data_IF_850379154240
#
_entry.id   IF_850379154240
#
_cell.length_a   1.000
_cell.length_b   1.000
_cell.length_c   1.000
_cell.angle_alpha   90.00
_cell.angle_beta   90.00
_cell.angle_gamma   90.00
#
_symmetry.space_group_name_H-M   'P 1'
#
loop_
_entity.id
_entity.type
_entity.pdbx_description
1 polymer ?
#
# COMPACT_ATOMS: atom_id res chain seq x y z
N UNK A 1 -14.52 -18.63 -17.26
CA UNK A 1 -15.78 -17.95 -16.10
C UNK A 1 -15.31 -17.34 -15.41
N UNK A 2 -15.63 -16.42 -15.36
CA UNK A 2 -15.41 -14.97 -14.45
C UNK A 2 -15.78 -14.73 -13.21
N UNK A 3 -15.41 -14.97 -12.12
CA UNK A 3 -15.85 -15.30 -10.91
C UNK A 3 -16.67 -14.09 -9.79
N UNK A 4 -18.02 -14.53 -9.89
CA UNK A 4 -18.62 -13.88 -9.12
C UNK A 4 -18.53 -13.24 -7.86
N UNK A 5 -17.15 -13.71 -7.31
CA UNK A 5 -16.47 -12.72 -5.99
C UNK A 5 -15.85 -11.42 -6.39
N UNK A 6 -15.35 -11.60 -7.35
CA UNK A 6 -15.09 -9.89 -7.58
C UNK A 6 -16.14 -8.96 -7.60
N UNK A 7 -17.34 -9.45 -8.05
CA UNK A 7 -18.34 -8.51 -8.27
C UNK A 7 -19.12 -7.74 -6.62
N UNK A 8 -18.98 -8.72 -6.01
CA UNK A 8 -19.07 -8.38 -4.31
C UNK A 8 -18.15 -6.65 -3.85
N UNK A 9 -17.48 -6.53 -3.92
CA UNK A 9 -16.54 -5.39 -3.27
C UNK A 9 -16.76 -4.38 -4.29
N UNK A 10 -17.17 -4.36 -5.25
CA UNK A 10 -17.68 -3.23 -6.40
C UNK A 10 -19.07 -2.78 -5.86
N UNK A 11 -19.88 -3.73 -5.60
CA UNK A 11 -21.51 -3.56 -5.31
C UNK A 11 -21.68 -2.70 -3.57
N UNK A 12 -20.35 -3.35 -2.65
CA UNK A 12 -20.80 -2.58 -1.56
C UNK A 12 -20.28 -1.33 -1.77
N UNK A 13 -19.10 -1.09 -2.87
CA UNK A 13 -18.38 0.21 -2.81
C UNK A 13 -19.70 0.91 -3.33
N UNK A 14 -20.55 0.93 -4.20
CA UNK A 14 -21.28 1.64 -5.85
C UNK A 14 -22.47 1.88 -4.91
N UNK A 15 -22.36 1.70 -3.44
CA UNK A 15 -23.80 2.30 -2.66
C UNK A 15 -24.08 3.70 -3.10
N UNK A 16 -25.37 3.69 -4.23
CA UNK A 16 -25.30 5.11 -4.93
C UNK A 16 -25.59 6.19 -3.28
N UNK A 17 -24.98 7.19 -3.32
CA UNK A 17 -25.26 8.60 -2.44
C UNK A 17 -24.65 9.69 -3.15
N UNK A 18 -25.35 10.71 -4.52
CA UNK A 18 -25.36 12.10 -4.26
C UNK A 18 -24.14 12.22 -5.89
N UNK A 19 -24.84 12.46 -6.83
CA UNK A 19 -24.81 13.32 -8.05
C UNK A 19 -23.56 13.76 -7.53
N UNK A 20 -22.33 14.12 -8.07
CA UNK A 20 -21.57 15.16 -8.08
C UNK A 20 -21.35 15.19 -9.38
N UNK A 21 -20.67 17.37 -10.25
CA UNK A 21 -20.86 17.34 -11.26
C UNK A 21 -19.90 17.08 -11.49
N UNK A 22 -19.66 16.85 -13.19
CA UNK A 22 -18.44 17.04 -13.71
C UNK A 22 -17.58 18.20 -13.72
N UNK A 23 -16.44 18.25 -13.46
CA UNK A 23 -15.78 19.41 -13.63
C UNK A 23 -15.05 18.77 -14.99
N UNK A 24 -13.87 19.83 -15.89
CA UNK A 24 -13.36 19.59 -16.68
C UNK A 24 -11.76 19.97 -16.76
N UNK A 25 -10.75 19.08 -17.30
CA UNK A 25 -9.17 19.65 -17.67
C UNK A 25 -8.33 18.53 -17.01
N UNK A 26 -7.57 17.40 -17.52
CA UNK A 26 -6.32 17.29 -17.96
C UNK A 26 -5.24 18.43 -17.45
N UNK A 27 -4.31 17.76 -16.77
CA UNK A 27 -2.88 18.15 -16.35
C UNK A 27 -1.95 17.58 -18.02
N UNK A 28 -0.63 18.24 -18.19
CA UNK A 28 -0.53 18.03 -19.50
C UNK A 28 0.69 16.68 -19.04
N UNK A 29 0.38 15.32 -20.21
CA UNK A 29 1.88 14.98 -20.12
C UNK A 29 2.99 15.71 -20.52
N UNK A 30 4.07 15.81 -20.08
CA UNK A 30 5.28 16.52 -20.41
C UNK A 30 5.63 15.07 -21.52
N UNK A 31 5.74 15.96 -22.76
CA UNK A 31 5.96 15.54 -23.94
C UNK A 31 7.78 15.10 -23.61
N UNK A 32 8.28 14.01 -24.36
CA UNK A 32 9.43 13.81 -24.83
C UNK A 32 9.63 14.01 -25.96
N UNK A 33 10.85 14.69 -26.29
CA UNK A 33 10.64 14.93 -27.83
C UNK A 33 11.33 13.82 -28.62
N UNK A 34 10.75 14.06 -30.27
CA UNK A 34 11.50 13.21 -31.09
C UNK A 34 12.19 13.09 -31.49
N UNK A 35 13.25 11.99 -31.45
CA UNK A 35 14.51 12.00 -32.21
C UNK A 35 14.69 11.51 -33.68
N UNK A 36 14.68 11.55 -34.31
CA UNK A 36 15.37 11.19 -35.77
C UNK A 36 15.01 10.13 -36.24
N UNK A 37 14.20 10.09 -37.12
CA UNK A 37 14.28 8.76 -38.27
C UNK A 37 15.97 9.12 -39.35
N UNK A 38 16.64 7.87 -39.41
CA UNK A 38 17.50 7.62 -40.62
C UNK A 38 17.23 6.60 -40.60
N UNK A 39 16.87 6.14 -41.82
CA UNK A 39 16.83 5.37 -43.22
C UNK A 39 17.69 5.46 -43.68
N UNK A 40 18.64 4.74 -44.09
CA UNK A 40 19.24 4.46 -45.41
C UNK A 40 20.72 3.17 -45.14
N UNK A 41 19.73 2.46 -46.35
CA UNK A 41 20.75 1.21 -46.88
C UNK A 41 22.17 1.26 -47.19
N UNK A 42 22.91 1.09 -47.35
CA UNK A 42 24.22 0.70 -47.95
C UNK A 42 25.35 0.18 -47.63
N UNK A 43 25.58 -1.03 -48.65
CA UNK A 43 26.71 -2.02 -48.80
C UNK A 43 28.01 -1.61 -48.33
N UNK A 44 28.39 -2.82 -47.05
CA UNK A 44 29.87 -3.01 -47.32
C UNK A 44 31.50 -2.68 -48.04
N UNK A 45 32.17 -3.81 -47.60
CA UNK A 45 32.99 -3.95 -46.68
C UNK A 45 34.30 -3.66 -45.81
N UNK A 46 34.77 -3.73 -44.80
CA UNK A 46 35.81 -3.89 -43.98
C UNK A 46 36.45 -2.39 -43.78
N UNK A 47 37.02 -2.89 -42.51
CA UNK A 47 37.84 -1.94 -41.26
C UNK A 47 37.90 -2.03 -40.06
N UNK A 48 38.51 -3.21 -39.48
CA UNK A 48 39.04 -3.38 -38.36
C UNK A 48 38.88 -1.58 -37.57
N UNK A 49 38.61 -1.39 -36.54
CA UNK A 49 38.95 -1.29 -35.19
C UNK A 49 37.80 -0.93 -33.77
N UNK A 50 38.80 -1.76 -33.10
CA UNK A 50 37.71 -1.93 -31.35
C UNK A 50 37.76 -0.38 -30.76
N UNK A 51 36.77 0.01 -30.72
CA UNK A 51 36.52 1.16 -29.92
C UNK A 51 35.49 1.53 -29.06
N UNK A 52 35.58 0.79 -27.65
CA UNK A 52 34.07 0.95 -26.37
C UNK A 52 33.53 2.13 -26.48
N UNK A 53 32.20 1.44 -27.56
CA UNK A 53 31.02 2.15 -27.32
C UNK A 53 30.24 1.82 -25.97
N UNK A 54 30.74 2.25 -25.08
CA UNK A 54 29.99 2.48 -23.59
C UNK A 54 28.52 2.42 -24.36
N UNK A 55 27.65 1.71 -23.79
CA UNK A 55 26.58 1.25 -23.98
C UNK A 55 26.01 2.02 -22.71
N UNK A 56 25.88 2.64 -22.90
CA UNK A 56 24.99 3.61 -21.46
C UNK A 56 23.90 2.69 -20.89
N UNK A 57 24.49 2.02 -20.28
CA UNK A 57 23.09 1.53 -19.29
C UNK A 57 21.89 2.51 -18.54
N UNK A 58 21.14 2.82 -19.09
CA UNK A 58 20.36 3.39 -18.68
C UNK A 58 19.81 2.32 -16.94
N UNK A 59 20.62 3.69 -16.10
CA UNK A 59 20.30 3.66 -14.49
C UNK A 59 19.22 3.18 -14.24
N UNK A 60 18.72 2.02 -13.86
CA UNK A 60 16.87 1.68 -13.96
C UNK A 60 17.31 2.03 -12.37
N UNK A 61 17.08 3.24 -12.14
CA UNK A 61 16.69 3.52 -10.49
C UNK A 61 14.93 3.07 -10.16
N UNK A 62 15.84 2.26 -9.01
CA UNK A 62 14.48 1.93 -8.31
C UNK A 62 13.71 2.39 -7.73
N UNK A 63 12.61 2.46 -8.04
CA UNK A 63 11.60 3.58 -7.08
C UNK A 63 10.82 2.44 -6.56
N UNK A 64 10.36 2.92 -5.01
CA UNK A 64 9.91 2.39 -4.08
C UNK A 64 8.44 2.88 -3.72
N UNK A 65 7.31 2.74 -3.90
CA UNK A 65 5.85 3.64 -2.95
C UNK A 65 5.49 2.90 -1.47
N UNK A 66 5.76 3.48 -0.65
CA UNK A 66 5.76 3.27 0.75
C UNK A 66 4.52 3.67 1.07
N UNK A 67 3.63 3.05 1.58
CA UNK A 67 1.61 3.21 1.56
C UNK A 67 2.00 2.55 2.69
N UNK A 68 1.45 3.99 3.97
CA UNK A 68 1.01 3.86 5.58
C UNK A 68 0.03 4.55 5.23
N UNK A 69 -0.91 4.15 6.45
CA UNK A 69 -2.14 5.18 7.16
C UNK A 69 -1.60 6.32 7.60
N UNK A 70 -0.93 6.35 7.73
CA UNK A 70 -0.20 7.80 8.13
C UNK A 70 0.84 8.19 7.40
N UNK A 71 1.17 9.15 6.45
CA UNK A 71 2.72 9.84 6.13
C UNK A 71 3.05 10.23 7.81
N UNK A 72 4.40 9.94 7.32
CA UNK A 72 5.95 9.73 7.85
C UNK A 72 6.16 11.06 8.09
N UNK A 73 5.27 12.54 8.62
CA UNK A 73 5.40 13.78 8.57
C UNK A 73 4.56 14.38 9.95
N UNK A 74 4.69 15.88 10.25
CA UNK A 74 3.94 16.29 11.45
C UNK A 74 3.84 17.61 10.35
N UNK A 75 2.81 18.00 10.55
CA UNK A 75 1.82 19.12 9.67
C UNK A 75 1.24 19.97 10.85
N UNK A 76 1.41 21.37 10.82
CA UNK A 76 1.41 21.93 11.96
C UNK A 76 0.69 23.33 10.66
N UNK A 77 -0.01 24.27 10.82
CA UNK A 77 -0.87 25.37 10.32
C UNK A 77 -0.22 26.51 11.29
N UNK A 78 0.39 27.55 10.63
CA UNK A 78 1.23 28.92 11.34
C UNK A 78 0.36 29.47 11.64
N UNK A 79 -0.11 29.99 13.23
CA UNK A 79 -1.32 30.68 13.27
C UNK A 79 -0.62 32.51 13.07
N UNK A 80 0.28 32.36 12.46
CA UNK A 80 0.50 34.18 12.02
C UNK A 80 0.01 34.14 10.61
N UNK A 81 0.66 33.32 9.42
CA UNK A 81 0.79 33.22 8.02
C UNK A 81 -0.53 32.51 7.66
N UNK A 82 -1.47 31.46 8.54
CA UNK A 82 -2.32 30.95 8.45
C UNK A 82 -1.73 29.68 7.19
N UNK A 83 -0.26 29.44 7.06
CA UNK A 83 0.17 28.95 5.78
C UNK A 83 0.43 27.45 6.53
N UNK A 84 0.66 25.98 5.88
CA UNK A 84 0.65 24.35 6.23
C UNK A 84 2.71 24.57 6.41
N UNK A 85 2.75 24.39 7.31
CA UNK A 85 4.32 23.71 7.51
C UNK A 85 4.34 22.38 8.21
N UNK A 86 5.45 21.83 7.00
CA UNK A 86 5.57 20.11 7.40
C UNK A 86 7.15 20.10 7.55
N UNK A 87 7.15 19.12 8.81
CA UNK A 87 8.43 18.44 8.97
C UNK A 87 8.58 16.93 9.04
N UNK A 88 9.93 16.49 8.97
CA UNK A 88 10.03 14.81 8.47
C UNK A 88 9.66 14.18 10.14
N UNK A 89 9.20 13.39 10.33
CA UNK A 89 8.87 12.65 12.04
C UNK A 89 9.76 11.49 11.90
N UNK A 90 11.23 11.99 12.59
CA UNK A 90 12.07 11.20 12.38
C UNK A 90 12.17 10.04 12.90
N UNK A 91 11.20 9.75 13.63
CA UNK A 91 10.85 8.76 14.90
C UNK A 91 10.02 7.61 14.13
N UNK A 92 9.94 8.02 12.71
CA UNK A 92 8.74 6.94 12.04
C UNK A 92 9.39 5.70 11.58
N UNK A 93 9.42 4.54 11.72
CA UNK A 93 9.78 3.54 11.41
C UNK A 93 9.76 3.38 9.87
N UNK A 94 8.84 3.91 8.78
CA UNK A 94 8.12 4.05 7.83
C UNK A 94 9.72 5.06 6.85
N UNK A 95 9.70 5.83 7.31
CA UNK A 95 11.33 7.34 7.38
C UNK A 95 12.46 6.18 7.44
N UNK A 96 12.68 5.58 8.56
CA UNK A 96 14.01 4.59 9.00
C UNK A 96 13.92 3.31 7.91
N UNK A 97 13.07 2.78 7.35
CA UNK A 97 12.66 2.13 6.12
C UNK A 97 13.91 1.98 5.31
N UNK A 98 13.95 3.58 4.80
CA UNK A 98 14.88 3.84 3.53
C UNK A 98 16.41 3.43 3.79
N UNK A 99 17.03 3.63 5.23
CA UNK A 99 17.90 3.04 5.13
C UNK A 99 18.49 1.92 5.39
N UNK A 100 17.68 0.93 5.28
CA UNK A 100 18.26 -0.85 4.33
C UNK A 100 18.33 -1.00 2.59
N UNK A 101 18.32 0.40 2.02
CA UNK A 101 17.96 -0.07 1.02
C UNK A 101 19.58 0.41 0.26
N UNK A 102 19.73 0.95 -1.10
CA UNK A 102 20.42 1.59 -1.93
C UNK A 102 20.64 2.91 -1.90
N UNK A 103 21.37 3.65 -1.91
CA UNK A 103 21.35 5.43 -1.66
C UNK A 103 20.63 5.59 -2.98
N UNK A 104 20.84 5.01 -4.30
CA UNK A 104 20.23 5.51 -5.44
C UNK A 104 18.40 5.25 -5.63
N UNK A 105 17.96 4.51 -4.66
CA UNK A 105 16.76 3.92 -4.65
C UNK A 105 15.86 5.36 -4.28
N UNK A 106 14.85 5.45 -5.28
CA UNK A 106 13.97 6.59 -5.02
C UNK A 106 12.91 6.09 -4.29
N UNK A 107 12.41 6.72 -3.34
CA UNK A 107 11.25 7.07 -2.09
C UNK A 107 9.84 7.38 -2.52
N UNK A 108 8.76 6.98 -2.72
CA UNK A 108 8.02 7.95 -2.64
C UNK A 108 6.90 7.32 -1.38
N UNK A 109 6.08 8.47 -0.74
CA UNK A 109 5.22 8.19 0.77
C UNK A 109 3.88 8.14 -0.12
N UNK A 110 2.77 7.19 0.54
CA UNK A 110 1.41 7.50 0.61
C UNK A 110 1.01 7.58 1.64
N UNK A 111 -0.13 8.22 2.06
CA UNK A 111 -0.24 8.26 3.94
C UNK A 111 -1.70 9.31 3.35
N UNK A 112 -2.35 9.18 4.87
CA UNK A 112 -3.14 10.68 4.83
C UNK A 112 -2.06 11.55 5.96
N UNK A 113 -2.53 12.82 6.51
CA UNK A 113 -1.56 13.53 7.12
C UNK A 113 -2.60 13.26 8.38
N UNK A 114 -1.73 13.62 9.71
CA UNK A 114 -2.14 13.76 10.95
C UNK A 114 -2.83 15.03 11.19
N UNK A 115 -3.37 15.76 10.06
CA UNK A 115 -4.10 17.12 10.23
C UNK A 115 -5.01 17.12 9.55
N UNK A 116 -6.10 17.80 9.20
CA UNK A 116 -7.52 18.18 8.86
C UNK A 116 -7.29 19.10 7.68
N UNK A 117 -7.41 18.98 6.73
CA UNK A 117 -6.84 19.89 5.25
C UNK A 117 -8.15 20.25 4.59
N UNK A 118 -8.59 21.66 4.49
CA UNK A 118 -9.65 21.89 3.53
C UNK A 118 -9.93 21.89 2.62
N UNK A 119 -11.27 21.63 1.80
CA UNK A 119 -10.67 20.80 0.12
C UNK A 119 -10.38 22.12 -0.46
N UNK A 120 -9.87 23.18 -0.08
CA UNK A 120 -9.69 24.47 -1.27
C UNK A 120 -8.09 24.56 -0.56
N UNK A 121 -7.23 23.53 -0.08
CA UNK A 121 -5.96 23.96 0.40
C UNK A 121 -5.70 22.80 0.17
N UNK A 122 -6.33 21.96 -0.58
CA UNK A 122 -5.81 20.06 -0.72
C UNK A 122 -4.95 20.06 -2.05
N UNK A 123 -4.86 20.89 -2.64
CA UNK A 123 -4.08 21.15 -4.23
C UNK A 123 -2.91 21.44 -4.10
N UNK A 124 -2.62 22.77 -3.04
CA UNK A 124 -1.39 23.22 -2.45
C UNK A 124 -0.73 22.67 -1.86
N UNK A 125 -1.67 21.97 -1.12
CA UNK A 125 -0.98 20.88 0.00
C UNK A 125 -0.29 19.81 -0.49
N UNK A 126 -0.84 19.30 -1.75
CA UNK A 126 -0.48 17.97 -2.19
C UNK A 126 0.80 18.69 -3.20
N UNK A 127 0.97 19.53 -3.84
CA UNK A 127 1.95 20.12 -4.45
C UNK A 127 3.46 20.02 -3.67
N UNK A 128 3.11 20.89 -2.37
CA UNK A 128 4.32 21.07 -1.80
C UNK A 128 5.06 20.49 -0.76
N UNK A 129 3.88 18.85 -0.70
CA UNK A 129 4.06 17.88 -0.03
C UNK A 129 4.71 16.45 -1.05
N UNK A 130 4.83 17.00 -2.68
CA UNK A 130 5.58 15.92 -3.52
C UNK A 130 6.77 16.59 -3.65
N UNK A 131 6.91 17.83 -3.87
CA UNK A 131 7.91 18.85 -4.53
C UNK A 131 8.77 18.69 -3.27
N UNK A 132 8.72 19.07 -1.95
CA UNK A 132 9.65 19.18 -0.69
C UNK A 132 9.51 17.80 -0.12
N UNK A 133 9.27 16.55 -0.11
CA UNK A 133 8.93 15.63 0.37
C UNK A 133 8.87 14.35 -0.22
N UNK A 134 8.78 14.28 -1.13
CA UNK A 134 7.79 12.99 -1.88
C UNK A 134 6.94 12.43 -1.38
N UNK A 135 6.03 13.15 -1.18
CA UNK A 135 4.54 12.46 -0.55
C UNK A 135 3.79 12.81 -1.26
N UNK A 136 2.85 11.77 -1.27
CA UNK A 136 1.29 11.94 -1.83
C UNK A 136 0.18 11.79 -1.16
N UNK A 137 0.01 12.74 -0.58
CA UNK A 137 -1.31 13.18 0.89
C UNK A 137 -2.58 11.99 -0.22
N UNK A 138 -3.22 11.19 0.85
CA UNK A 138 -4.80 10.59 0.40
C UNK A 138 -5.76 11.57 1.79
N UNK A 139 -6.50 12.36 1.02
CA UNK A 139 -7.18 13.40 1.73
C UNK A 139 -8.94 12.26 1.75
N UNK A 140 -8.87 11.47 2.85
CA UNK A 140 -10.14 10.71 3.11
C UNK A 140 -11.37 11.85 3.79
N UNK A 141 -12.70 11.68 3.99
CA UNK A 141 -13.62 13.00 4.28
C UNK A 141 -13.66 12.35 6.07
N UNK A 142 -13.61 13.55 6.56
CA UNK A 142 -13.43 13.16 8.11
C UNK A 142 -14.53 12.21 8.75
N UNK A 143 -15.83 12.09 8.45
CA UNK A 143 -16.80 10.96 8.72
C UNK A 143 -16.12 9.46 8.29
N UNK A 144 -15.66 9.53 6.77
CA UNK A 144 -15.40 8.20 6.93
C UNK A 144 -13.69 7.59 7.50
N UNK A 145 -12.69 8.71 7.79
CA UNK A 145 -11.91 8.22 8.41
C UNK A 145 -12.19 8.29 9.87
N UNK A 146 -13.40 8.67 10.29
CA UNK A 146 -13.61 8.40 11.89
C UNK A 146 -14.33 6.37 11.63
N UNK A 147 -15.21 6.08 10.85
CA UNK A 147 -15.73 5.35 10.56
C UNK A 147 -14.44 3.67 10.27
N UNK A 148 -13.72 4.44 9.45
CA UNK A 148 -12.77 3.50 9.02
C UNK A 148 -11.43 3.21 10.19
N UNK A 149 -10.98 3.93 10.87
CA UNK A 149 -9.61 4.14 11.58
C UNK A 149 -10.50 3.43 13.39
N UNK A 150 -11.18 5.07 13.84
CA UNK A 150 -11.52 4.64 15.23
C UNK A 150 -12.53 3.21 15.10
N UNK A 151 -13.86 3.16 13.75
CA UNK A 151 -14.61 2.27 14.07
C UNK A 151 -13.91 0.53 13.41
N UNK A 152 -13.43 0.63 12.26
CA UNK A 152 -13.09 -0.95 11.87
C UNK A 152 -11.59 -1.23 12.30
N UNK A 153 -11.05 -0.16 12.17
CA UNK A 153 -9.17 -0.98 12.53
C UNK A 153 -9.55 -0.44 13.75
N UNK A 154 -9.59 0.45 15.02
CA UNK A 154 -9.43 0.33 16.38
C UNK A 154 -10.22 -0.58 17.33
N UNK A 155 -11.66 -0.53 16.95
CA UNK A 155 -12.45 -1.40 17.34
C UNK A 155 -13.21 -2.75 16.84
N UNK A 156 -12.71 -3.21 15.52
CA UNK A 156 -12.67 -4.40 15.37
C UNK A 156 -11.03 -5.38 14.71
N UNK A 157 -10.12 -4.57 14.24
CA UNK A 157 -9.35 -5.22 13.86
C UNK A 157 -8.38 -5.66 14.90
N UNK A 158 -8.24 -4.59 15.39
CA UNK A 158 -6.66 -4.15 16.50
C UNK A 158 -7.28 -5.22 17.43
N UNK A 159 -8.61 -5.29 18.51
CA UNK A 159 -8.89 -6.05 19.27
C UNK A 159 -8.99 -7.61 18.92
N UNK A 160 -9.24 -8.18 17.80
CA UNK A 160 -8.82 -9.08 17.46
C UNK A 160 -7.57 -9.86 17.03
N UNK A 161 -6.35 -8.89 16.35
CA UNK A 161 -5.00 -9.03 16.42
C UNK A 161 -4.41 -9.22 17.54
N UNK A 162 -4.99 -8.76 18.70
CA UNK A 162 -4.14 -8.75 19.83
C UNK A 162 -4.85 -9.33 20.57
N UNK A 163 -6.08 -10.16 19.98
CA UNK A 163 -6.43 -11.24 21.45
C UNK A 163 -7.10 -11.15 22.29
N UNK A 164 -7.73 -9.73 22.30
CA UNK A 164 -8.88 -9.17 22.88
C UNK A 164 -10.79 -8.97 22.50
N UNK A 165 -10.42 -10.69 22.58
CA UNK A 165 -11.85 -10.99 22.23
C UNK A 165 -12.86 -10.60 23.17
N UNK A 166 -14.14 -9.54 22.98
CA UNK A 166 -15.12 -9.14 24.06
C UNK A 166 -15.72 -10.43 24.86
N UNK A 167 -15.34 -10.09 25.85
CA UNK A 167 -15.67 -11.29 26.53
C UNK A 167 -16.82 -11.18 27.25
N UNK A 168 -18.18 -10.52 26.63
CA UNK A 168 -19.58 -9.79 27.19
C UNK A 168 -20.45 -10.17 26.23
N UNK A 169 -21.52 -10.93 26.62
CA UNK A 169 -22.43 -11.26 25.38
C UNK A 169 -23.92 -9.80 25.20
N UNK A 170 -23.60 -8.94 26.49
CA UNK A 170 -23.94 -7.82 26.12
C UNK A 170 -23.23 -6.52 25.05
N UNK A 171 -21.98 -6.63 24.82
CA UNK A 171 -21.58 -6.08 24.06
C UNK A 171 -20.81 -6.85 22.74
N UNK A 172 -21.24 -7.90 22.24
CA UNK A 172 -21.51 -8.14 20.82
C UNK A 172 -22.10 -7.58 19.90
N UNK A 173 -21.62 -6.11 19.73
CA UNK A 173 -22.39 -5.27 18.62
C UNK A 173 -21.59 -6.27 17.65
N UNK A 174 -23.00 -6.14 16.85
CA UNK A 174 -23.33 -7.03 15.70
C UNK A 174 -22.45 -6.78 14.73
N UNK A 175 -22.05 -7.10 13.72
CA UNK A 175 -20.83 -6.57 12.76
C UNK A 175 -21.43 -5.55 11.97
N UNK A 176 -21.18 -4.55 12.24
CA UNK A 176 -21.25 -3.19 11.46
C UNK A 176 -20.86 -3.23 10.09
N UNK A 177 -21.88 -3.42 8.85
CA UNK A 177 -21.56 -3.70 7.67
C UNK A 177 -21.13 -1.67 6.91
N UNK A 178 -21.62 -0.68 8.00
CA UNK A 178 -20.98 0.06 7.56
C UNK A 178 -19.73 0.41 8.11
N UNK A 179 -19.06 0.34 8.65
CA UNK A 179 -17.98 -0.13 9.12
C UNK A 179 -16.80 -0.90 8.35
N UNK A 180 -17.25 -1.98 7.72
CA UNK A 180 -16.71 -2.55 6.68
C UNK A 180 -16.38 -1.98 5.52
N UNK A 181 -17.93 -1.12 4.95
CA UNK A 181 -17.90 -0.58 3.83
C UNK A 181 -16.77 0.87 3.93
N UNK A 182 -16.65 1.50 5.00
CA UNK A 182 -15.68 2.39 4.90
C UNK A 182 -14.31 2.31 5.06
N UNK A 183 -14.05 0.79 5.75
CA UNK A 183 -12.77 0.10 5.36
C UNK A 183 -12.10 0.06 4.39
N UNK A 184 -13.14 -1.07 3.12
CA UNK A 184 -13.43 -0.51 1.53
C UNK A 184 -12.99 0.16 0.90
N UNK A 185 -13.88 1.29 1.14
CA UNK A 185 -13.89 2.71 1.03
C UNK A 185 -12.30 3.51 0.96
N UNK A 186 -12.05 3.64 2.25
CA UNK A 186 -10.88 4.05 2.73
C UNK A 186 -9.63 3.22 1.64
N UNK A 187 -9.45 2.13 1.81
CA UNK A 187 -8.91 1.11 0.99
C UNK A 187 -8.78 1.37 -0.28
N UNK A 188 -10.04 1.80 -0.76
CA UNK A 188 -10.04 2.62 -2.61
C UNK A 188 -9.11 3.87 -2.83
N UNK A 189 -9.88 4.61 -1.94
CA UNK A 189 -9.13 6.08 -2.16
C UNK A 189 -7.70 6.18 -2.03
N UNK A 190 -6.92 5.35 -1.43
CA UNK A 190 -5.77 5.12 -1.10
C UNK A 190 -5.48 4.13 -2.55
N UNK A 191 -5.94 2.99 -3.05
CA UNK A 191 -5.51 2.68 -4.30
C UNK A 191 -5.05 3.75 -5.70
N UNK A 192 -6.43 4.31 -5.43
CA UNK A 192 -6.34 5.30 -6.07
C UNK A 192 -5.91 5.96 -6.48
N UNK A 193 -5.20 6.69 -5.11
CA UNK A 193 -4.07 7.62 -5.39
C UNK A 193 -2.50 6.73 -5.84
N UNK A 194 -2.80 6.31 -5.62
CA UNK A 194 -1.67 4.93 -6.07
C UNK A 194 -1.34 4.80 -7.20
N UNK A 195 -2.69 4.99 -8.03
CA UNK A 195 -2.38 4.82 -9.77
C UNK A 195 -2.75 5.82 -10.24
N UNK A 196 -2.93 7.06 -9.74
CA UNK A 196 -2.61 7.80 -10.19
C UNK A 196 -0.83 8.49 -10.40
N UNK A 197 0.48 7.84 -9.92
CA UNK A 197 1.68 8.07 -9.77
C UNK A 197 2.38 6.87 -10.30
N UNK A 198 1.91 5.71 -10.30
CA UNK A 198 2.77 4.46 -10.47
C UNK A 198 3.22 4.02 -11.85
N UNK A 199 4.11 3.54 -11.85
CA UNK A 199 4.97 2.69 -13.30
C UNK A 199 4.76 1.68 -13.24
N UNK A 200 3.38 0.60 -13.02
CA UNK A 200 3.63 -0.96 -12.87
C UNK A 200 4.12 -1.76 -13.15
N UNK A 201 5.41 -1.36 -14.00
CA UNK A 201 5.70 -2.69 -14.15
C UNK A 201 7.73 -2.50 -14.45
N UNK A 202 8.08 -0.80 -13.63
CA UNK A 202 9.05 -0.65 -12.75
C UNK A 202 8.72 -0.55 -11.78
N UNK A 203 8.33 -0.03 -10.49
CA UNK A 203 8.03 0.34 -9.44
C UNK A 203 7.22 -0.69 -8.53
N UNK A 204 8.01 -0.53 -7.28
CA UNK A 204 7.80 -1.55 -5.99
C UNK A 204 6.94 -0.89 -5.05
N UNK A 205 5.57 -1.39 -5.20
CA UNK A 205 4.54 -0.80 -3.71
C UNK A 205 4.27 -1.81 -2.55
N UNK A 206 5.06 -1.39 -1.74
CA UNK A 206 5.53 -1.85 -0.33
C UNK A 206 4.50 -0.81 0.69
N UNK A 207 2.81 -2.04 1.01
CA UNK A 207 1.74 -1.94 1.85
C UNK A 207 2.29 -2.31 3.39
N UNK A 208 2.12 -0.94 4.08
CA UNK A 208 2.21 -1.67 5.71
C UNK A 208 0.39 -1.24 6.40
N UNK A 209 0.81 -2.47 7.46
CA UNK A 209 -0.22 -2.51 8.56
C UNK A 209 -1.84 -3.10 8.05
N UNK A 210 -2.57 -2.84 9.37
CA UNK A 210 -3.52 -3.91 9.01
C UNK A 210 -4.39 -2.66 8.70
N UNK A 211 -4.20 -1.90 8.37
CA UNK A 211 -5.35 -0.59 7.49
C UNK A 211 -5.68 -0.76 6.41
N UNK A 212 -4.49 -1.23 5.48
CA UNK A 212 -4.20 -1.09 3.96
C UNK A 212 -4.56 -2.97 3.97
N UNK A 213 -5.13 -3.74 3.82
CA UNK A 213 -4.95 -4.91 3.90
C UNK A 213 -6.14 -5.14 3.04
N UNK A 214 -6.95 -4.53 2.05
CA UNK A 214 -7.70 -4.85 1.13
C UNK A 214 -7.21 -4.05 -0.34
N UNK A 215 -6.16 -3.03 0.36
CA UNK A 215 -5.17 -2.13 -1.08
C UNK A 215 -4.82 -2.87 -1.54
N UNK A 216 -4.23 -4.06 -2.02
CA UNK A 216 -4.02 -5.21 -2.72
C UNK A 216 -4.64 -5.59 -3.65
N UNK A 217 -6.31 -5.80 -3.60
CA UNK A 217 -6.75 -6.03 -4.43
C UNK A 217 -7.46 -4.92 -5.54
N UNK A 218 -7.03 -3.71 -5.32
CA UNK A 218 -7.53 -2.53 -5.82
C UNK A 218 -6.58 -2.55 -7.29
N UNK A 219 -4.98 -2.44 -6.78
CA UNK A 219 -3.79 -2.32 -7.57
C UNK A 219 -3.70 -3.36 -8.50
N UNK A 220 -4.13 -4.89 -8.18
CA UNK A 220 -4.15 -5.76 -8.75
C UNK A 220 -4.96 -5.65 -10.12
N UNK A 221 -6.04 -5.51 -9.60
CA UNK A 221 -7.24 -5.34 -11.01
C UNK A 221 -7.19 -4.39 -11.65
N UNK A 222 -6.30 -2.85 -11.30
CA UNK A 222 -5.98 -2.37 -12.07
C UNK A 222 -4.55 -2.60 -12.99
N UNK A 223 -4.11 -3.08 -12.49
CA UNK A 223 -2.22 -3.63 -12.97
C UNK A 223 -2.34 -4.72 -12.35
N UNK A 224 -2.27 -5.99 -13.63
CA UNK A 224 -1.72 -7.51 -13.11
C UNK A 224 -0.37 -8.01 -12.79
N UNK A 225 0.59 -7.07 -13.50
CA UNK A 225 2.17 -7.23 -13.58
C UNK A 225 2.52 -6.42 -12.42
N UNK A 226 1.91 -5.20 -11.31
CA UNK A 226 2.53 -4.89 -10.38
C UNK A 226 3.17 -5.48 -9.65
N UNK A 227 4.38 -4.91 -8.72
CA UNK A 227 5.11 -5.93 -7.95
C UNK A 227 4.82 -4.90 -6.50
N UNK A 228 4.26 -6.25 -5.50
CA UNK A 228 3.28 -5.73 -4.58
C UNK A 228 3.70 -6.71 -3.11
N UNK A 229 4.34 -5.72 -2.32
CA UNK A 229 4.45 -6.23 -0.47
C UNK A 229 3.43 -5.96 -0.04
N UNK A 230 3.26 -6.59 0.83
CA UNK A 230 2.90 -6.38 2.18
C UNK A 230 3.48 -6.88 3.77
N UNK A 231 3.51 -5.46 4.77
CA UNK A 231 4.08 -5.90 5.90
C UNK A 231 3.29 -5.72 7.25
N UNK A 232 2.77 -6.86 7.65
CA UNK A 232 2.00 -6.76 9.21
C UNK A 232 2.33 -6.44 10.03
N UNK A 233 2.82 -5.38 11.12
CA UNK A 233 3.09 -4.55 11.99
C UNK A 233 3.19 -5.40 13.65
N UNK A 234 1.65 -5.25 13.45
CA UNK A 234 0.88 -6.67 14.45
C UNK A 234 0.91 -7.70 14.39
N UNK A 235 0.35 -8.40 15.73
CA UNK A 235 0.39 -10.41 15.11
C UNK A 235 -0.43 -10.63 14.60
N UNK A 236 -0.41 -11.76 14.38
CA UNK A 236 -1.66 -12.14 13.50
C UNK A 236 -2.02 -13.41 13.94
N UNK A 237 -3.59 -13.17 14.77
CA UNK A 237 -4.19 -14.31 15.46
C UNK A 237 -4.39 -15.98 14.81
N UNK A 238 -4.62 -16.56 15.75
CA UNK A 238 -4.59 -18.36 15.47
C UNK A 238 -5.62 -18.60 14.61
N UNK A 239 -5.99 -19.15 13.69
CA UNK A 239 -7.18 -19.31 12.87
C UNK A 239 -8.70 -19.76 14.02
N UNK A 240 -8.51 -20.35 15.52
CA UNK A 240 -9.64 -20.65 16.11
C UNK A 240 -10.02 -18.83 16.16
N UNK A 241 -9.34 -17.33 16.54
CA UNK A 241 -9.94 -16.23 16.78
C UNK A 241 -10.20 -15.68 15.82
N UNK A 242 -9.29 -15.51 14.24
CA UNK A 242 -9.46 -15.16 13.15
C UNK A 242 -10.68 -15.28 12.44
N UNK A 243 -11.29 -17.27 12.61
CA UNK A 243 -12.80 -16.88 12.42
C UNK A 243 -13.57 -16.50 12.63
N UNK A 244 -13.79 -15.87 13.90
CA UNK A 244 -14.49 -14.67 14.51
C UNK A 244 -15.00 -13.70 13.50
N UNK A 245 -14.38 -13.10 12.63
CA UNK A 245 -13.94 -12.06 11.48
C UNK A 245 -15.17 -12.43 10.59
N UNK A 246 -16.24 -11.88 10.74
CA UNK A 246 -17.09 -12.08 9.34
C UNK A 246 -16.51 -11.92 8.19
N UNK A 247 -15.55 -10.99 7.49
CA UNK A 247 -15.10 -10.37 6.58
C UNK A 247 -13.71 -11.07 6.24
N UNK A 248 -13.52 -12.35 6.98
CA UNK A 248 -12.18 -13.14 7.01
C UNK A 248 -11.38 -13.45 5.86
N UNK A 249 -12.72 -13.95 5.04
CA UNK A 249 -12.20 -14.66 3.37
C UNK A 249 -11.62 -13.23 2.80
N UNK A 250 -12.41 -12.00 2.88
CA UNK A 250 -12.39 -10.70 2.02
C UNK A 250 -10.87 -10.56 2.44
N UNK A 251 -10.75 -10.50 3.51
CA UNK A 251 -9.08 -9.90 4.27
C UNK A 251 -7.66 -10.60 3.42
N UNK A 252 -8.53 -12.48 4.09
CA UNK A 252 -7.19 -13.32 3.43
C UNK A 252 -7.02 -12.87 2.20
N UNK A 253 -8.24 -12.92 1.15
CA UNK A 253 -7.86 -12.63 -0.26
C UNK A 253 -7.16 -11.38 -1.05
N UNK A 254 -7.45 -10.23 -0.09
CA UNK A 254 -6.85 -9.38 -0.23
C UNK A 254 -5.24 -9.05 0.13
N UNK A 255 -4.70 -9.60 1.20
CA UNK A 255 -3.67 -10.26 1.32
C UNK A 255 -2.75 -10.91 0.13
N UNK A 256 -3.63 -11.80 -0.41
CA UNK A 256 -2.81 -12.76 -1.31
C UNK A 256 -3.14 -12.34 -2.66
N UNK A 257 -3.45 -10.96 -2.53
CA UNK A 257 -2.98 -10.33 -4.13
C UNK A 257 -1.70 -9.38 -4.09
N UNK A 258 -1.06 -9.51 -2.68
CA UNK A 258 0.43 -9.29 -3.43
C UNK A 258 1.12 -10.69 -3.75
N UNK A 259 2.58 -10.03 -3.66
CA UNK A 259 3.65 -11.12 -4.12
C UNK A 259 4.34 -11.49 -2.89
N UNK A 260 4.72 -11.13 -1.88
CA UNK A 260 5.69 -10.99 -0.69
C UNK A 260 4.64 -10.35 -0.16
N UNK A 261 4.65 -11.18 1.28
CA UNK A 261 3.84 -11.12 2.94
C UNK A 261 5.23 -10.96 3.87
N UNK A 262 5.09 -9.66 4.95
CA UNK A 262 6.18 -10.23 5.77
C UNK A 262 5.24 -10.14 7.43
N UNK A 263 5.84 -10.80 8.19
CA UNK A 263 5.95 -10.83 9.20
C UNK A 263 7.16 -10.46 10.37
N UNK A 264 6.65 -10.03 11.67
CA UNK A 264 7.89 -9.86 12.44
C UNK A 264 8.39 -11.23 12.92
N UNK A 265 7.19 -12.50 13.04
CA UNK A 265 7.82 -13.84 13.50
C UNK A 265 7.14 -14.92 13.00
N UNK A 266 8.01 -15.64 13.08
CA UNK A 266 7.32 -17.18 12.39
C UNK A 266 6.32 -17.34 13.16
N UNK A 267 5.82 -17.36 14.22
CA UNK A 267 4.40 -17.36 14.69
C UNK A 267 3.44 -16.79 13.95
N UNK A 268 3.42 -15.46 13.84
CA UNK A 268 2.85 -14.63 13.16
C UNK A 268 2.05 -15.36 11.70
N UNK A 269 3.57 -15.56 10.98
CA UNK A 269 3.44 -16.31 9.73
C UNK A 269 2.70 -17.42 9.75
N UNK A 270 2.85 -18.65 10.70
CA UNK A 270 2.35 -19.70 10.64
C UNK A 270 0.88 -19.53 10.98
N UNK A 271 0.63 -18.77 11.53
CA UNK A 271 -0.79 -18.71 12.15
C UNK A 271 -1.37 -18.20 11.00
N UNK A 272 -1.35 -16.91 9.69
CA UNK A 272 -1.71 -16.62 9.07
C UNK A 272 -2.17 -17.40 7.81
N UNK A 273 -0.73 -18.50 7.70
CA UNK A 273 -1.00 -19.85 6.92
C UNK A 273 -1.84 -20.76 7.27
N UNK A 274 -2.01 -20.77 8.32
CA UNK A 274 -3.09 -21.76 9.10
C UNK A 274 -4.23 -21.25 8.95
N UNK A 275 -4.78 -20.38 8.76
CA UNK A 275 -6.21 -19.27 8.46
C UNK A 275 -6.16 -19.26 6.87
N UNK A 276 -5.02 -19.24 5.97
CA UNK A 276 -5.29 -19.57 4.32
C UNK A 276 -5.75 -21.09 4.08
N UNK A 277 -4.88 -21.90 4.91
CA UNK A 277 -5.46 -23.26 4.71
C UNK A 277 -6.93 -23.75 5.23
N UNK A 278 -7.04 -23.00 6.47
CA UNK A 278 -8.78 -23.20 6.91
C UNK A 278 -9.79 -22.63 6.43
N UNK A 279 -9.08 -21.29 5.62
CA UNK A 279 -10.49 -21.25 5.16
C UNK A 279 -10.46 -20.83 3.72
N UNK A 280 -9.48 -21.27 2.90
CA UNK A 280 -9.41 -21.00 1.87
C UNK A 280 -9.46 -22.54 0.87
N UNK A 281 -8.71 -23.36 1.74
CA UNK A 281 -8.21 -24.42 1.16
C UNK A 281 -6.87 -24.65 0.63
N UNK A 282 -6.02 -23.80 1.25
CA UNK A 282 -4.72 -23.40 0.45
C UNK A 282 -3.48 -23.95 1.19
N UNK A 283 -3.16 -24.76 0.35
CA UNK A 283 -1.83 -25.84 0.64
C UNK A 283 -0.70 -24.64 0.17
N UNK A 284 0.63 -24.36 1.52
CA UNK A 284 1.90 -23.73 1.47
C UNK A 284 2.71 -24.86 1.68
N UNK A 285 3.97 -24.49 0.67
CA UNK A 285 4.93 -25.13 0.57
C UNK A 285 6.32 -24.26 1.54
N UNK A 286 6.93 -25.11 2.42
CA UNK A 286 7.84 -24.69 2.77
C UNK A 286 9.49 -25.30 1.56
N UNK A 287 10.23 -24.59 0.94
CA UNK A 287 11.48 -24.67 -0.26
C UNK A 287 12.47 -24.03 -0.10
N UNK A 288 13.65 -24.67 0.46
CA UNK A 288 14.88 -23.82 0.41
C UNK A 288 14.79 -22.87 1.39
N UNK A 289 14.39 -22.77 2.41
CA UNK A 289 13.79 -21.95 3.29
C UNK A 289 13.13 -20.70 3.67
N UNK A 290 12.28 -20.72 2.30
CA UNK A 290 11.13 -20.03 1.84
C UNK A 290 10.38 -20.50 1.74
N UNK A 291 8.97 -19.89 2.44
CA UNK A 291 7.61 -20.19 2.41
C UNK A 291 6.77 -19.75 1.53
N UNK A 292 5.93 -20.37 0.60
CA UNK A 292 5.11 -19.97 -0.56
C UNK A 292 3.64 -20.62 -0.77
N UNK A 293 2.96 -19.60 -0.66
CA UNK A 293 1.87 -19.76 -1.24
C UNK A 293 1.28 -20.28 -2.91
N UNK A 294 0.36 -21.05 -3.53
CA UNK A 294 -0.10 -20.73 -4.41
C UNK A 294 -1.01 -20.34 -4.93
N UNK A 295 -1.41 -19.18 -5.20
CA UNK A 295 -2.69 -18.60 -5.22
C UNK A 295 -3.23 -18.23 -6.41
N UNK A 296 -4.04 -19.24 -7.23
CA UNK A 296 -4.43 -18.62 -9.01
C UNK A 296 -3.30 -18.44 -9.60
N UNK A 297 -2.32 -19.14 -9.62
CA UNK A 297 -0.72 -19.57 -10.60
C UNK A 297 -0.06 -18.36 -10.05
N UNK A 298 0.07 -17.82 -9.31
CA UNK A 298 1.01 -16.84 -8.40
C UNK A 298 1.47 -17.51 -7.37
N UNK A 299 2.66 -17.50 -7.33
CA UNK A 299 3.40 -17.71 -6.08
C UNK A 299 3.45 -16.46 -4.96
N UNK A 300 3.02 -16.30 -3.91
CA UNK A 300 2.83 -15.60 -2.77
C UNK A 300 3.55 -15.87 -1.79
N UNK A 301 4.67 -15.27 -1.85
CA UNK A 301 5.68 -15.31 -0.73
C UNK A 301 5.90 -15.04 1.08
N UNK A 302 6.22 -15.55 1.88
CA UNK A 302 6.06 -15.03 3.21
C UNK A 302 7.58 -15.01 3.63
N UNK A 303 7.85 -14.27 4.16
CA UNK A 303 9.13 -13.67 4.75
C UNK A 303 9.07 -13.46 6.27
N UNK A 304 10.02 -13.24 7.42
CA UNK A 304 10.13 -13.27 8.45
C UNK A 304 11.22 -11.91 8.67
N UNK A 305 10.65 -10.87 9.17
CA UNK A 305 11.15 -9.67 8.60
C UNK A 305 11.28 -9.31 10.30
N UNK A 306 12.09 -9.30 11.23
CA UNK A 306 12.22 -8.85 12.70
C UNK A 306 12.66 -7.49 12.57
N UNK A 307 11.64 -6.39 12.46
CA UNK A 307 12.24 -5.06 12.76
C UNK A 307 12.71 -4.80 13.70
N UNK A 308 14.24 -4.94 14.02
CA UNK A 308 14.83 -4.16 15.33
C UNK A 308 14.92 -2.64 15.43
N UNK A 309 14.13 -2.28 16.35
CA UNK A 309 13.99 -0.68 16.77
C UNK A 309 15.55 0.27 17.26
N UNK A 310 16.04 0.80 15.88
CA UNK A 310 17.53 1.61 16.52
C UNK A 310 16.31 2.77 17.25
N UNK A 311 16.74 2.75 18.76
CA UNK A 311 16.57 3.65 19.48
C UNK A 311 17.72 4.74 19.27
N UNK A 312 17.71 5.60 18.80
CA UNK A 312 18.82 6.49 18.43
C UNK A 312 18.39 8.15 18.93
N UNK A 313 18.64 7.68 20.30
CA UNK A 313 17.82 8.46 21.45
C UNK A 313 18.46 8.03 22.52
N UNK A 314 19.13 7.16 23.32
CA UNK A 314 19.42 7.26 24.64
C UNK A 314 20.85 7.35 24.65
N UNK A 315 21.73 8.44 24.39
CA UNK A 315 22.60 9.20 25.11
C UNK A 315 22.37 10.34 24.77
N UNK A 316 22.10 10.83 26.36
CA UNK A 316 22.31 11.75 27.46
C UNK A 316 22.64 11.10 28.61
#
# INVERSE_FOLDING_TARGET
MVSRSYMNFLDLASGNLLEIPHTPRSIPRVMTVPGIISDLDGYGPHGSNDGDSEIASSICHERKIIVTNMLPLHAKKDPGTAKWCFSWDEDSLYLQLKDGFSPETEFIYVGSLKADIDASEQEEVSQKLLEDFNCVPTFLPQDLQKKFYLGFCKQQLWPLFHYMLPMCPDHGDRFDRTLWQAYVSANKMFADKIMEIISPEEDYVWVHDYHLMLLPTFLRKGYNRVKLGFFLHSPFPSSEIYRTLPVRDEILRGLLNCDLIGFHTFDYARHFLSCCSRMLGLDYESKRGHIGLDYFGRTVYIKILPVVYTFAGLNQ
#
